data_IF_547259182796
#
_entry.id   IF_547259182796
#
_cell.length_a   1.000
_cell.length_b   1.000
_cell.length_c   1.000
_cell.angle_alpha   90.00
_cell.angle_beta   90.00
_cell.angle_gamma   90.00
#
_symmetry.space_group_name_H-M   'P 1'
#
loop_
_entity.id
_entity.type
_entity.pdbx_description
1 polymer ?
#
# COMPACT_ATOMS: atom_id res chain seq x y z
N UNK A 1 -38.64 13.06 -37.34
CA UNK A 1 -38.15 12.13 -36.75
C UNK A 1 -36.79 11.97 -36.73
N UNK A 2 -35.94 12.24 -37.48
CA UNK A 2 -34.01 12.89 -37.44
C UNK A 2 -33.94 13.40 -36.37
N UNK A 3 -34.87 14.67 -36.15
CA UNK A 3 -34.23 15.53 -35.45
C UNK A 3 -34.48 14.96 -34.20
N UNK A 4 -35.74 14.43 -33.73
CA UNK A 4 -35.91 13.57 -32.06
C UNK A 4 -34.95 12.49 -31.97
N UNK A 5 -34.45 11.72 -32.60
CA UNK A 5 -33.43 10.27 -32.74
C UNK A 5 -32.05 11.18 -31.95
N UNK A 6 -31.77 12.77 -32.95
CA UNK A 6 -30.51 13.09 -32.32
C UNK A 6 -30.33 13.66 -31.09
N UNK A 7 -31.79 14.25 -30.37
CA UNK A 7 -31.89 14.91 -29.68
C UNK A 7 -31.45 13.88 -28.35
N UNK A 8 -32.55 12.98 -28.69
CA UNK A 8 -32.47 11.83 -27.34
C UNK A 8 -30.72 11.14 -27.17
N UNK A 9 -30.47 10.95 -28.60
CA UNK A 9 -29.08 10.51 -28.36
C UNK A 9 -27.77 11.26 -27.45
N UNK A 10 -27.73 12.75 -27.98
CA UNK A 10 -27.39 13.57 -27.03
C UNK A 10 -27.50 13.79 -25.80
N UNK A 11 -28.86 13.42 -25.43
CA UNK A 11 -29.66 13.34 -24.07
C UNK A 11 -28.49 11.82 -23.15
N UNK A 12 -28.91 11.12 -23.94
CA UNK A 12 -27.74 9.71 -23.27
C UNK A 12 -26.38 9.78 -23.34
N UNK A 13 -25.77 10.48 -23.87
CA UNK A 13 -24.38 10.58 -23.91
C UNK A 13 -23.96 11.75 -22.71
N UNK A 14 -25.07 12.65 -22.04
CA UNK A 14 -24.07 13.64 -21.25
C UNK A 14 -24.43 12.68 -20.02
N UNK A 15 -25.48 11.22 -19.73
CA UNK A 15 -25.71 10.87 -18.50
C UNK A 15 -24.13 9.84 -18.59
N UNK A 16 -23.79 9.73 -19.41
CA UNK A 16 -22.31 8.67 -19.05
C UNK A 16 -21.20 9.13 -18.36
N UNK A 17 -20.68 10.65 -18.45
CA UNK A 17 -19.89 11.53 -17.67
C UNK A 17 -19.86 11.60 -16.66
N UNK A 18 -20.40 10.57 -16.02
CA UNK A 18 -19.69 10.34 -14.31
C UNK A 18 -18.58 9.72 -13.92
N UNK A 19 -17.97 9.06 -15.26
CA UNK A 19 -16.92 7.52 -14.76
C UNK A 19 -15.67 7.70 -14.33
N UNK A 20 -15.29 8.91 -13.68
CA UNK A 20 -13.88 8.75 -13.36
C UNK A 20 -14.16 9.42 -11.86
N UNK A 21 -14.29 8.41 -10.68
CA UNK A 21 -14.23 9.55 -9.26
C UNK A 21 -12.69 8.63 -9.25
N UNK A 22 -12.01 9.90 -9.41
CA UNK A 22 -10.29 9.91 -8.95
C UNK A 22 -10.40 9.70 -7.12
N UNK A 23 -10.01 8.54 -6.99
CA UNK A 23 -9.67 8.32 -5.63
C UNK A 23 -8.83 9.27 -4.98
N UNK A 24 -9.12 10.17 -3.66
CA UNK A 24 -8.02 11.01 -3.39
C UNK A 24 -6.76 10.11 -2.70
N UNK A 25 -6.03 10.64 -3.12
CA UNK A 25 -4.44 9.83 -2.01
C UNK A 25 -5.16 9.67 -0.79
N UNK A 26 -4.58 9.15 -0.44
CA UNK A 26 -4.42 8.14 1.21
C UNK A 26 -3.26 9.00 1.77
N UNK A 27 -4.16 9.26 2.95
CA UNK A 27 -2.76 10.62 3.78
C UNK A 27 -2.76 9.34 5.24
N UNK A 28 -1.69 8.88 5.79
CA UNK A 28 -0.97 8.34 6.74
C UNK A 28 -0.48 9.28 7.63
N UNK A 29 -1.03 10.16 8.58
CA UNK A 29 -0.05 11.16 9.51
C UNK A 29 0.85 10.39 10.28
N UNK A 30 2.05 9.92 10.14
CA UNK A 30 3.06 9.15 10.92
C UNK A 30 3.60 10.51 11.58
N UNK A 31 3.74 9.63 13.13
CA UNK A 31 4.55 9.99 14.22
C UNK A 31 5.33 10.27 14.54
N UNK A 32 6.32 11.12 14.39
CA UNK A 32 7.28 11.39 15.51
C UNK A 32 7.42 10.62 17.11
N UNK A 33 8.56 9.67 16.67
CA UNK A 33 9.32 9.12 17.91
C UNK A 33 10.76 9.88 18.89
N UNK A 34 10.69 9.14 19.99
CA UNK A 34 12.10 9.70 20.66
C UNK A 34 12.70 9.00 20.86
N UNK A 35 12.14 6.87 20.78
CA UNK A 35 13.10 6.41 20.97
C UNK A 35 13.02 5.16 19.24
N UNK A 36 13.92 4.54 19.01
CA UNK A 36 14.43 3.65 18.28
C UNK A 36 13.48 2.35 19.12
N UNK A 37 13.08 1.37 17.90
CA UNK A 37 12.41 0.16 18.24
C UNK A 37 13.22 -1.29 18.37
N UNK A 38 13.37 -1.90 18.63
CA UNK A 38 14.64 -3.00 18.35
C UNK A 38 13.81 -3.63 16.82
N UNK A 39 14.71 -4.05 16.29
CA UNK A 39 14.55 -4.68 15.15
C UNK A 39 14.58 -5.89 14.73
N UNK A 40 13.69 -6.94 15.26
CA UNK A 40 13.44 -8.27 15.50
C UNK A 40 12.14 -8.39 14.58
N UNK A 41 11.23 -8.11 14.35
CA UNK A 41 10.10 -8.18 13.55
C UNK A 41 8.58 -8.74 14.73
N UNK A 42 8.93 -8.42 15.85
CA UNK A 42 8.32 -8.35 16.98
C UNK A 42 7.39 -7.08 17.11
N UNK A 43 6.23 -7.05 17.45
CA UNK A 43 5.22 -5.49 17.67
C UNK A 43 5.10 -5.38 19.33
N UNK A 44 6.08 -5.46 19.79
CA UNK A 44 5.42 -5.50 21.43
C UNK A 44 6.31 -4.21 22.20
N UNK A 45 7.54 -3.14 21.67
CA UNK A 45 7.75 -1.71 21.31
C UNK A 45 6.84 -0.47 21.73
N UNK A 46 6.74 -0.36 22.90
CA UNK A 46 5.45 0.97 23.54
C UNK A 46 5.38 1.84 22.42
N UNK A 47 6.55 2.31 21.59
CA UNK A 47 6.16 3.61 20.76
C UNK A 47 5.46 3.33 19.81
N UNK A 48 5.02 1.66 19.36
CA UNK A 48 4.22 1.26 18.38
C UNK A 48 2.65 1.61 18.59
N UNK A 49 2.17 1.88 19.85
CA UNK A 49 0.97 1.78 20.66
C UNK A 49 0.09 2.68 19.88
N UNK A 50 0.83 3.87 19.73
CA UNK A 50 -0.50 5.11 19.18
C UNK A 50 0.03 5.48 17.73
N UNK A 51 0.86 4.29 17.45
CA UNK A 51 1.46 4.57 15.90
C UNK A 51 -0.29 4.47 14.61
N UNK A 52 -0.22 5.39 14.33
CA UNK A 52 -1.19 5.23 13.37
C UNK A 52 -1.07 4.19 12.16
N UNK A 53 -2.61 3.40 11.84
CA UNK A 53 -2.28 2.04 11.22
C UNK A 53 -2.98 2.53 9.77
N UNK A 54 -2.17 1.70 8.89
CA UNK A 54 -2.35 1.80 7.53
C UNK A 54 -3.06 0.29 7.44
N UNK A 55 -4.14 0.60 6.85
CA UNK A 55 -4.90 -0.68 6.62
C UNK A 55 -5.83 -0.81 5.32
N UNK A 56 -6.97 -1.81 4.98
CA UNK A 56 -7.88 -1.37 3.88
C UNK A 56 -6.96 -1.50 2.57
N UNK A 57 -6.04 -1.95 2.39
CA UNK A 57 -5.21 -1.77 0.98
C UNK A 57 -6.43 -2.49 0.07
N UNK A 58 -5.77 -1.71 -1.43
CA UNK A 58 -6.65 -2.25 -2.21
C UNK A 58 -5.34 -3.59 -2.86
N UNK A 59 -6.37 -4.12 -4.03
CA UNK A 59 -5.22 -5.06 -5.31
C UNK A 59 -4.88 -4.31 -5.96
N UNK A 60 -3.36 -3.87 -6.81
CA UNK A 60 -3.32 -3.80 -7.73
C UNK A 60 -3.02 -4.40 -8.91
N UNK A 61 -2.84 -5.62 -8.71
CA UNK A 61 -3.33 -6.82 -9.66
C UNK A 61 -3.54 -8.23 -8.69
N UNK A 62 -4.59 -9.09 -10.05
CA UNK A 62 -5.26 -8.91 -10.88
C UNK A 62 -6.00 -7.81 -11.66
N UNK A 63 -6.83 -7.59 -10.14
CA UNK A 63 -8.60 -7.03 -10.13
C UNK A 63 -8.26 -5.43 -8.85
N UNK A 64 -7.54 -4.48 -10.18
CA UNK A 64 -7.29 -3.35 -10.02
C UNK A 64 -8.15 -2.45 -8.77
N UNK A 65 -8.40 -2.32 -7.40
CA UNK A 65 -9.21 -1.50 -7.00
C UNK A 65 -9.93 -2.34 -6.19
N UNK A 66 -10.11 -3.74 -6.05
CA UNK A 66 -10.87 -4.49 -5.55
C UNK A 66 -10.20 -4.80 -3.92
N UNK A 67 -10.97 -4.50 -2.64
CA UNK A 67 -10.65 -4.77 -1.48
C UNK A 67 -10.55 -5.70 -0.44
N UNK A 68 -8.92 -5.64 -0.40
CA UNK A 68 -8.43 -6.83 0.33
C UNK A 68 -9.42 -7.76 1.42
N UNK A 69 -9.92 -8.92 1.71
CA UNK A 69 -10.25 -9.56 2.39
C UNK A 69 -9.64 -9.09 4.01
N UNK A 70 -10.83 -9.68 4.61
CA UNK A 70 -9.95 -9.84 6.36
C UNK A 70 -8.96 -10.88 6.56
N UNK A 71 -8.97 -12.10 5.28
CA UNK A 71 -7.94 -13.27 5.59
C UNK A 71 -6.85 -12.66 5.07
N UNK A 72 -6.92 -12.03 4.00
CA UNK A 72 -5.59 -11.61 3.66
C UNK A 72 -5.36 -10.17 3.39
N UNK A 73 -5.50 -9.77 4.75
CA UNK A 73 -5.64 -7.77 4.95
C UNK A 73 -4.20 -7.74 5.02
N UNK A 74 -3.66 -6.33 5.21
CA UNK A 74 -2.36 -5.66 5.37
C UNK A 74 -2.40 -4.70 6.51
N UNK A 75 -1.49 -4.63 7.41
CA UNK A 75 -1.24 -3.71 8.47
C UNK A 75 0.00 -3.15 8.43
N UNK A 76 0.28 -1.79 8.44
CA UNK A 76 1.43 -1.11 8.15
C UNK A 76 1.53 -0.07 9.39
N UNK A 77 2.40 0.48 10.13
CA UNK A 77 2.59 1.83 10.82
C UNK A 77 4.03 1.90 10.63
N UNK A 78 4.20 3.18 10.81
CA UNK A 78 5.14 4.07 9.88
C UNK A 78 5.49 5.08 11.24
N UNK A 79 6.27 5.42 11.52
CA UNK A 79 6.93 6.01 12.79
C UNK A 79 8.12 6.71 12.22
N UNK A 80 9.00 7.63 12.65
CA UNK A 80 10.73 8.07 12.33
C UNK A 80 10.94 9.29 13.54
N UNK A 81 12.06 9.29 13.58
CA UNK A 81 12.83 10.32 14.58
C UNK A 81 13.98 11.28 13.33
N UNK A 82 14.76 11.67 14.14
CA UNK A 82 15.92 12.81 13.16
C UNK A 82 16.85 11.85 12.49
N UNK A 83 17.15 10.44 12.46
CA UNK A 83 17.56 9.10 12.18
C UNK A 83 17.46 8.21 11.37
N UNK A 84 16.31 7.74 11.31
CA UNK A 84 15.81 6.46 10.65
C UNK A 84 14.29 6.57 10.46
N UNK A 85 13.34 6.28 9.64
CA UNK A 85 11.93 5.87 9.37
C UNK A 85 11.38 4.73 9.75
N UNK A 86 11.04 4.22 10.57
CA UNK A 86 10.88 2.77 10.68
C UNK A 86 9.21 2.26 10.61
N UNK A 87 9.56 0.95 9.81
CA UNK A 87 7.90 0.59 9.35
C UNK A 87 8.24 -0.52 9.83
N UNK A 88 6.72 -0.71 10.50
CA UNK A 88 6.10 -2.26 10.47
C UNK A 88 5.39 -3.00 10.06
N UNK A 89 5.48 -4.21 9.32
CA UNK A 89 4.14 -4.56 8.34
C UNK A 89 3.63 -5.70 8.79
N UNK A 90 2.22 -6.13 8.55
CA UNK A 90 2.25 -7.53 9.13
C UNK A 90 1.12 -7.91 7.48
N UNK A 91 1.28 -8.81 6.92
CA UNK A 91 0.72 -9.54 6.39
C UNK A 91 -0.18 -10.74 6.57
N UNK A 92 -1.45 -10.56 6.54
CA UNK A 92 -2.06 -11.97 6.93
C UNK A 92 -2.17 -12.95 5.64
N UNK A 93 -1.78 -14.18 5.98
CA UNK A 93 -2.34 -15.38 4.61
C UNK A 93 -2.14 -16.92 5.19
N UNK A 94 -2.62 -17.56 4.76
CA UNK A 94 -2.54 -19.29 5.19
C UNK A 94 -0.75 -19.36 5.16
N UNK A 95 -0.54 -19.98 6.18
CA UNK A 95 0.90 -20.08 6.32
C UNK A 95 1.77 -21.17 5.18
N UNK A 96 0.82 -22.15 4.28
CA UNK A 96 1.24 -22.55 3.30
C UNK A 96 1.01 -22.16 1.85
N UNK A 97 0.40 -20.81 1.78
CA UNK A 97 0.43 -19.83 0.98
C UNK A 97 2.11 -19.11 0.66
N UNK A 98 2.53 -18.67 1.63
CA UNK A 98 3.77 -17.81 1.94
C UNK A 98 5.17 -18.55 1.01
N UNK A 99 5.26 -17.55 -0.15
CA UNK A 99 6.69 -18.13 -0.55
C UNK A 99 7.62 -17.62 0.36
N UNK A 100 9.03 -18.41 0.37
CA UNK A 100 10.12 -17.75 0.83
C UNK A 100 11.09 -18.33 0.11
N UNK A 101 11.34 -18.71 -0.70
CA UNK A 101 12.65 -19.27 -1.22
C UNK A 101 14.00 -18.40 -0.74
N UNK A 102 15.22 -18.54 -0.75
CA UNK A 102 15.95 -17.84 -0.41
C UNK A 102 16.83 -17.50 -1.91
N UNK A 103 17.14 -16.31 -1.83
CA UNK A 103 17.75 -15.61 -3.28
C UNK A 103 18.84 -14.84 -2.81
N UNK A 104 19.69 -14.28 -3.32
CA UNK A 104 20.81 -13.54 -3.44
C UNK A 104 20.27 -11.82 -2.94
N UNK A 105 20.49 -11.13 -2.41
CA UNK A 105 20.82 -9.82 -2.06
C UNK A 105 20.16 -9.03 -3.59
N UNK A 106 19.48 -8.11 -3.32
CA UNK A 106 19.01 -7.08 -3.97
C UNK A 106 18.00 -8.32 -5.39
N UNK A 107 18.03 -9.57 -4.94
CA UNK A 107 16.73 -10.47 -6.01
C UNK A 107 15.66 -10.77 -4.81
N UNK A 108 14.75 -10.63 -5.73
CA UNK A 108 13.29 -11.33 -4.77
C UNK A 108 13.00 -13.08 -5.06
N UNK A 109 13.33 -13.67 -6.40
CA UNK A 109 12.98 -14.60 -5.92
C UNK A 109 11.90 -14.88 -6.59
N UNK A 110 11.78 -16.39 -6.17
CA UNK A 110 9.87 -16.84 -6.17
C UNK A 110 9.61 -16.95 -4.56
N UNK A 111 9.58 -15.22 -4.06
CA UNK A 111 8.91 -15.08 -2.46
C UNK A 111 8.00 -13.97 -2.29
N UNK A 112 7.67 -14.51 -1.25
CA UNK A 112 6.36 -13.05 -1.32
C UNK A 112 7.29 -11.79 -0.67
N UNK A 113 7.01 -11.16 -0.97
CA UNK A 113 7.89 -9.67 -0.56
C UNK A 113 7.07 -8.20 -0.23
N UNK A 114 7.49 -7.29 0.63
CA UNK A 114 6.84 -5.91 0.91
C UNK A 114 8.07 -5.21 0.56
N UNK A 115 7.42 -4.25 -0.37
CA UNK A 115 8.18 -2.98 -0.37
C UNK A 115 7.43 -1.62 -0.33
N UNK A 116 8.46 -0.91 0.27
CA UNK A 116 8.14 0.55 0.61
C UNK A 116 8.93 1.71 -0.35
N UNK A 117 8.30 2.72 -0.57
CA UNK A 117 8.77 3.62 -2.02
C UNK A 117 8.90 4.91 -1.27
N UNK A 118 10.14 5.54 -0.70
CA UNK A 118 9.96 7.40 -0.92
C UNK A 118 10.42 8.14 -1.91
N UNK A 119 9.41 8.77 -2.25
CA UNK A 119 9.64 9.94 -2.96
C UNK A 119 10.55 11.06 -2.16
N UNK A 120 11.58 11.36 -1.93
CA UNK A 120 12.08 12.01 -0.67
C UNK A 120 12.26 13.40 -0.66
N UNK A 121 12.05 14.27 -2.25
CA UNK A 121 12.02 15.34 -2.96
C UNK A 121 10.36 15.95 -3.17
N UNK A 122 9.40 14.95 -3.28
CA UNK A 122 8.22 15.35 -3.56
C UNK A 122 8.11 15.65 -5.08
N UNK A 123 9.13 15.17 -5.90
CA UNK A 123 9.16 16.05 -7.36
C UNK A 123 7.56 14.56 -8.16
N UNK A 124 7.31 13.90 -7.20
CA UNK A 124 6.32 12.84 -8.50
C UNK A 124 7.17 11.96 -9.56
N UNK A 125 8.50 12.26 -9.60
CA UNK A 125 9.46 11.25 -10.69
C UNK A 125 10.34 10.37 -10.24
N UNK A 126 11.32 10.89 -9.10
CA UNK A 126 12.21 9.94 -8.19
C UNK A 126 11.65 9.48 -6.63
N UNK A 127 11.87 8.07 -7.14
CA UNK A 127 11.77 7.20 -5.33
C UNK A 127 12.46 6.23 -5.59
N UNK A 128 13.05 6.35 -4.14
CA UNK A 128 13.80 5.20 -3.20
C UNK A 128 13.18 4.09 -2.90
N UNK A 129 13.31 2.71 -3.07
CA UNK A 129 12.45 1.83 -3.10
C UNK A 129 13.67 0.34 -2.20
N UNK A 130 13.03 0.33 -0.84
CA UNK A 130 13.42 -0.61 -0.08
C UNK A 130 11.90 -1.92 -0.25
N UNK A 131 12.94 -3.21 -0.25
CA UNK A 131 12.25 -4.53 -0.35
C UNK A 131 12.93 -5.40 0.72
N UNK A 132 11.73 -6.24 1.13
CA UNK A 132 12.31 -7.21 2.02
C UNK A 132 11.06 -8.33 1.56
N UNK A 133 11.72 -9.48 1.65
CA UNK A 133 11.23 -10.88 1.28
C UNK A 133 10.63 -11.34 2.51
N UNK A 134 9.59 -12.49 2.57
CA UNK A 134 9.18 -13.47 4.03
C UNK A 134 10.73 -14.56 4.07
N UNK A 135 11.95 -14.31 3.57
CA UNK A 135 12.92 -15.68 3.92
C UNK A 135 13.97 -14.24 4.65
N UNK A 136 13.57 -13.09 4.62
CA UNK A 136 14.49 -12.16 5.64
C UNK A 136 15.41 -11.61 4.90
#
# INVERSE_FOLDING_TARGET
MKHILCITISLLLTTAVVAQTVNPPRILRSKRTTAAPKIDGILDDNIWIDAPLANNFIEFRPSPGKAETNAKRTEVKILYDNVAIYVFARMYDNPDSVAHEMVTRDQIGNADFIGVIFDTFKDGINGYGFYVTAAG
#
